data_IF_303269889860
#
_entry.id   IF_303269889860
#
_cell.length_a   1.000
_cell.length_b   1.000
_cell.length_c   1.000
_cell.angle_alpha   90.00
_cell.angle_beta   90.00
_cell.angle_gamma   90.00
#
_symmetry.space_group_name_H-M   'P 1'
#
loop_
_entity.id
_entity.type
_entity.pdbx_description
1 polymer ?
#
# COMPACT_ATOMS: atom_id res chain seq x y z
N UNK A 1 28.81 18.86 -61.13
CA UNK A 1 27.72 18.08 -60.95
C UNK A 1 28.74 16.95 -60.06
N UNK A 2 29.06 17.94 -58.59
CA UNK A 2 30.05 16.91 -57.64
C UNK A 2 29.35 17.30 -56.36
N UNK A 3 28.27 17.62 -55.99
CA UNK A 3 27.13 18.10 -54.50
C UNK A 3 27.14 16.38 -53.94
N UNK A 4 26.72 15.51 -54.92
CA UNK A 4 26.28 14.21 -53.60
C UNK A 4 27.08 13.80 -52.49
N UNK A 5 28.78 14.03 -53.43
CA UNK A 5 29.72 12.90 -52.57
C UNK A 5 29.80 13.83 -51.00
N UNK A 6 29.94 15.04 -50.79
CA UNK A 6 30.09 15.93 -50.22
C UNK A 6 28.72 15.93 -48.85
N UNK A 7 27.63 15.15 -49.23
CA UNK A 7 26.75 15.03 -47.78
C UNK A 7 26.77 13.80 -47.53
N UNK A 8 27.29 12.47 -48.45
CA UNK A 8 27.30 10.83 -48.01
C UNK A 8 28.44 11.34 -47.20
N UNK A 9 29.45 12.06 -47.65
CA UNK A 9 30.82 11.86 -46.66
C UNK A 9 30.15 12.47 -45.29
N UNK A 10 29.61 13.72 -45.16
CA UNK A 10 29.04 14.22 -44.42
C UNK A 10 28.36 13.17 -43.52
N UNK A 11 27.32 12.39 -43.84
CA UNK A 11 26.47 11.32 -43.24
C UNK A 11 27.42 10.42 -42.92
N UNK A 12 28.40 9.80 -43.28
CA UNK A 12 29.15 8.76 -43.13
C UNK A 12 29.33 9.01 -41.89
N UNK A 13 29.84 10.19 -41.63
CA UNK A 13 31.36 10.98 -40.75
C UNK A 13 30.49 11.13 -39.30
N UNK A 14 28.84 11.78 -39.38
CA UNK A 14 27.83 11.44 -38.82
C UNK A 14 27.65 10.55 -37.78
N UNK A 15 27.34 9.60 -38.56
CA UNK A 15 27.44 8.26 -38.38
C UNK A 15 28.25 7.33 -37.46
N UNK A 16 29.24 7.23 -37.75
CA UNK A 16 31.01 7.31 -37.09
C UNK A 16 30.54 7.73 -36.13
N UNK A 17 30.15 8.80 -35.84
CA UNK A 17 30.19 9.76 -34.57
C UNK A 17 29.15 9.43 -33.43
N UNK A 18 28.13 9.05 -34.03
CA UNK A 18 26.65 8.60 -33.20
C UNK A 18 27.30 7.16 -32.42
N UNK A 19 27.60 6.31 -33.53
CA UNK A 19 28.44 5.11 -33.23
C UNK A 19 29.17 4.69 -31.85
N UNK A 20 29.77 5.96 -32.14
CA UNK A 20 31.32 5.81 -30.88
C UNK A 20 30.66 6.49 -29.61
N UNK A 21 29.49 6.92 -29.50
CA UNK A 21 28.59 7.28 -28.21
C UNK A 21 28.57 6.29 -27.17
N UNK A 22 29.48 6.26 -25.92
CA UNK A 22 29.18 5.05 -24.95
C UNK A 22 27.87 5.05 -24.53
N UNK A 23 26.82 4.56 -24.40
CA UNK A 23 25.45 4.28 -24.20
C UNK A 23 25.46 2.92 -22.29
N UNK A 24 26.82 2.35 -22.36
CA UNK A 24 26.42 1.60 -21.38
C UNK A 24 26.23 1.97 -20.03
N UNK A 25 26.88 2.85 -19.55
CA UNK A 25 26.62 3.08 -17.84
C UNK A 25 25.37 4.10 -18.15
N UNK A 26 24.67 4.78 -19.13
CA UNK A 26 23.46 5.20 -19.54
C UNK A 26 22.63 4.21 -19.10
N UNK A 27 22.83 2.74 -20.26
CA UNK A 27 21.81 1.82 -20.25
C UNK A 27 22.01 0.61 -18.62
N UNK A 28 22.97 0.67 -18.09
CA UNK A 28 23.11 0.10 -16.69
C UNK A 28 22.09 0.80 -15.93
N UNK A 29 22.41 2.39 -15.83
CA UNK A 29 21.71 2.56 -14.89
C UNK A 29 20.43 2.88 -14.79
N UNK A 30 20.00 2.99 -15.87
CA UNK A 30 18.30 2.57 -16.32
C UNK A 30 17.85 1.51 -16.04
N UNK A 31 18.66 0.02 -16.45
CA UNK A 31 17.96 -1.49 -15.85
C UNK A 31 17.97 -1.34 -13.97
N UNK A 32 19.00 -0.59 -13.34
CA UNK A 32 19.33 -0.68 -12.13
C UNK A 32 18.12 0.25 -11.59
N UNK A 33 17.52 1.78 -12.21
CA UNK A 33 16.55 2.30 -12.07
C UNK A 33 15.33 1.55 -12.04
N UNK A 34 15.24 0.51 -13.10
CA UNK A 34 14.02 -0.09 -13.31
C UNK A 34 13.91 -1.73 -12.32
N UNK A 35 14.91 -1.87 -11.74
CA UNK A 35 15.12 -3.43 -10.27
C UNK A 35 14.68 -2.01 -8.92
N UNK A 36 15.02 -1.22 -9.14
CA UNK A 36 14.77 0.01 -8.12
C UNK A 36 12.39 -0.01 -7.95
N UNK A 37 12.45 0.44 -9.17
CA UNK A 37 10.96 0.79 -9.04
C UNK A 37 10.02 -0.43 -9.12
N UNK A 38 10.72 -1.84 -9.40
CA UNK A 38 10.06 -3.02 -9.31
C UNK A 38 9.92 -3.53 -7.65
N UNK A 39 11.10 -3.12 -7.20
CA UNK A 39 10.99 -3.81 -5.45
C UNK A 39 10.47 -2.76 -4.44
N UNK A 40 10.25 -1.31 -5.15
CA UNK A 40 9.26 -0.58 -4.91
C UNK A 40 7.53 -1.39 -4.87
N UNK A 41 7.70 -1.37 -6.19
CA UNK A 41 5.94 -1.99 -6.37
C UNK A 41 5.67 -3.17 -6.19
N UNK A 42 6.46 -4.11 -5.68
CA UNK A 42 6.74 -5.15 -5.35
C UNK A 42 5.95 -4.91 -3.40
N UNK A 43 6.52 -4.11 -3.20
CA UNK A 43 6.52 -3.71 -1.43
C UNK A 43 4.58 -2.97 -1.20
N UNK A 44 4.53 -2.10 -2.22
CA UNK A 44 3.42 -1.67 -2.06
C UNK A 44 2.19 -2.41 -2.57
N UNK A 45 2.33 -4.08 -3.48
CA UNK A 45 1.23 -4.58 -3.22
C UNK A 45 1.29 -5.36 -2.11
N UNK A 46 2.26 -5.74 -1.55
CA UNK A 46 1.94 -6.57 0.08
C UNK A 46 1.28 -5.69 0.92
N UNK A 47 1.61 -4.14 0.66
CA UNK A 47 1.30 -2.99 1.88
C UNK A 47 -0.56 -3.13 1.39
N UNK A 48 -0.92 -3.14 -0.15
CA UNK A 48 -2.44 -2.87 -0.55
C UNK A 48 -3.00 -4.25 -0.16
N UNK A 49 -2.59 -5.86 -0.45
CA UNK A 49 -2.90 -7.02 0.26
C UNK A 49 -3.39 -6.81 1.91
N UNK A 50 -2.61 -5.92 2.48
CA UNK A 50 -2.51 -5.86 4.46
C UNK A 50 -3.68 -4.88 4.17
N UNK A 51 -3.46 -3.08 3.32
CA UNK A 51 -4.70 -2.56 3.68
C UNK A 51 -6.52 -3.29 3.13
N UNK A 52 -6.45 -4.37 1.91
CA UNK A 52 -7.65 -4.81 1.97
C UNK A 52 -8.13 -5.28 3.08
N UNK A 53 -7.30 -6.72 3.54
CA UNK A 53 -7.63 -7.54 4.82
C UNK A 53 -8.12 -6.41 6.12
N UNK A 54 -7.58 -5.35 5.98
CA UNK A 54 -7.82 -4.73 7.08
C UNK A 54 -9.14 -3.64 6.58
N UNK A 55 -9.57 -3.42 5.93
CA UNK A 55 -11.02 -2.95 5.43
C UNK A 55 -12.26 -3.71 5.06
N UNK A 56 -11.56 -5.28 4.99
CA UNK A 56 -12.41 -6.25 5.22
C UNK A 56 -13.15 -6.64 6.68
N UNK A 57 -11.90 -6.85 7.52
CA UNK A 57 -12.49 -6.76 8.31
C UNK A 57 -13.12 -5.91 9.28
N UNK A 58 -12.61 -4.50 9.39
CA UNK A 58 -13.94 -3.42 10.13
C UNK A 58 -14.66 -3.17 9.08
N UNK A 59 -15.26 -3.85 7.64
CA UNK A 59 -16.36 -3.74 7.09
C UNK A 59 -16.87 -4.80 7.94
N UNK A 60 -16.76 -6.27 7.88
CA UNK A 60 -17.11 -6.93 8.46
C UNK A 60 -17.72 -6.90 10.44
N UNK A 61 -16.62 -6.53 10.69
CA UNK A 61 -17.07 -5.62 12.13
C UNK A 61 -18.14 -4.74 12.35
N UNK A 62 -18.43 -3.98 11.51
CA UNK A 62 -18.89 -3.15 11.35
C UNK A 62 -20.30 -3.77 11.45
N UNK A 63 -20.87 -4.63 10.35
CA UNK A 63 -21.78 -5.32 10.36
C UNK A 63 -22.26 -6.40 11.72
N UNK A 64 -21.34 -6.82 11.84
CA UNK A 64 -21.68 -7.60 13.37
C UNK A 64 -22.16 -6.59 14.75
N UNK A 65 -21.75 -5.40 14.51
CA UNK A 65 -21.57 -4.58 15.62
C UNK A 65 -23.46 -3.29 15.25
N UNK A 66 -23.21 -3.12 13.82
CA UNK A 66 -24.58 -2.83 13.71
C UNK A 66 -26.27 -3.97 13.90
N UNK A 67 -25.50 -4.95 14.02
CA UNK A 67 -26.67 -6.36 14.39
C UNK A 67 -27.10 -6.33 15.46
N UNK A 68 -25.90 -6.30 16.26
CA UNK A 68 -26.15 -6.47 17.45
C UNK A 68 -26.62 -5.59 18.39
N UNK A 69 -26.43 -4.56 17.72
CA UNK A 69 -27.12 -3.17 18.58
C UNK A 69 -28.64 -3.38 18.32
N UNK A 70 -29.09 -3.84 16.43
CA UNK A 70 -30.45 -3.51 16.23
C UNK A 70 -31.12 -5.06 17.25
N UNK A 71 -30.42 -6.04 18.05
CA UNK A 71 -31.11 -7.27 18.26
C UNK A 71 -30.79 -6.59 19.95
N UNK A 72 -30.29 -6.02 20.97
CA UNK A 72 -30.11 -5.04 21.91
C UNK A 72 -31.74 -4.33 21.97
N UNK A 73 -31.58 -3.29 20.71
CA UNK A 73 -32.55 -2.66 20.86
C UNK A 73 -34.39 -3.21 20.94
N UNK A 74 -34.47 -4.62 20.20
CA UNK A 74 -35.88 -5.11 19.80
C UNK A 74 -36.10 -5.65 21.37
N UNK A 75 -34.83 -6.33 21.98
CA UNK A 75 -34.45 -7.31 23.28
C UNK A 75 -34.89 -6.70 24.44
N UNK A 76 -34.21 -5.33 24.51
CA UNK A 76 -35.16 -4.46 25.47
C UNK A 76 -35.97 -3.32 25.75
N UNK A 77 -36.79 -3.47 24.10
CA UNK A 77 -37.82 -3.30 23.87
C UNK A 77 -39.34 -3.70 24.14
N UNK A 78 -38.80 -4.94 23.75
CA UNK A 78 -39.79 -6.34 23.96
C UNK A 78 -39.96 -6.40 25.54
N UNK A 79 -38.69 -6.39 26.37
CA UNK A 79 -38.65 -6.49 28.21
C UNK A 79 -39.42 -5.26 28.44
N UNK A 80 -39.35 -3.77 27.95
CA UNK A 80 -40.18 -2.45 28.52
C UNK A 80 -41.72 -3.01 28.34
N UNK A 81 -41.75 -3.50 27.42
CA UNK A 81 -43.33 -3.41 27.25
C UNK A 81 -44.17 -4.76 27.36
N UNK A 82 -43.26 -5.18 28.38
CA UNK A 82 -44.19 -6.39 28.93
C UNK A 82 -44.30 -6.39 30.08
N UNK A 83 -43.71 -5.07 30.70
CA UNK A 83 -44.12 -4.75 31.83
C UNK A 83 -42.70 -5.47 33.08
N UNK A 84 -41.95 -6.70 32.56
CA UNK A 84 -41.06 -7.39 33.27
C UNK A 84 -39.99 -6.33 33.41
N UNK A 85 -39.49 -5.80 34.52
CA UNK A 85 -38.46 -5.58 35.27
C UNK A 85 -37.37 -6.30 34.84
N UNK A 86 -36.10 -6.31 33.88
CA UNK A 86 -34.96 -6.65 34.09
C UNK A 86 -34.79 -7.02 35.54
N UNK A 87 -34.15 -8.36 35.71
CA UNK A 87 -33.93 -8.55 37.39
C UNK A 87 -33.09 -7.56 37.81
N UNK A 88 -33.70 -6.90 38.83
CA UNK A 88 -33.04 -6.04 39.44
C UNK A 88 -31.74 -6.89 40.23
N UNK A 89 -30.66 -6.52 40.54
CA UNK A 89 -30.27 -7.40 41.36
C UNK A 89 -30.06 -7.03 42.83
N UNK A 90 -31.49 -8.01 43.64
CA UNK A 90 -31.93 -7.64 44.62
C UNK A 90 -31.61 -9.45 45.38
N UNK A 91 -31.10 -9.17 47.13
CA UNK A 91 -31.17 -10.81 47.20
C UNK A 91 -32.25 -10.93 47.91
N UNK A 92 -33.22 -11.79 47.24
CA UNK A 92 -34.08 -12.75 47.44
C UNK A 92 -34.34 -13.73 46.77
N UNK A 93 -33.82 -14.97 47.25
CA UNK A 93 -34.29 -16.02 47.41
C UNK A 93 -34.84 -16.99 46.24
N UNK A 94 -34.59 -18.23 45.52
CA UNK A 94 -34.57 -19.27 44.89
C UNK A 94 -34.68 -19.36 43.70
N UNK A 95 -34.51 -20.76 42.76
CA UNK A 95 -34.54 -20.46 41.62
C UNK A 95 -33.31 -19.49 40.82
N UNK A 96 -31.88 -20.16 40.65
CA UNK A 96 -30.92 -19.64 39.91
C UNK A 96 -31.21 -19.74 38.41
N UNK A 97 -31.97 -19.14 37.97
CA UNK A 97 -31.89 -18.35 36.41
C UNK A 97 -30.84 -17.71 36.16
N UNK A 98 -29.81 -17.81 35.27
CA UNK A 98 -28.33 -17.43 35.26
C UNK A 98 -28.58 -16.04 34.84
N UNK A 99 -28.34 -14.97 36.40
CA UNK A 99 -28.44 -13.80 36.18
C UNK A 99 -27.26 -12.91 34.94
N UNK A 100 -27.24 -13.43 33.97
CA UNK A 100 -26.29 -13.60 32.92
C UNK A 100 -27.00 -12.81 32.01
N UNK A 101 -26.44 -11.64 31.36
CA UNK A 101 -26.96 -11.07 30.33
C UNK A 101 -27.28 -11.61 28.68
N UNK A 102 -28.45 -11.48 28.48
CA UNK A 102 -28.62 -13.02 27.24
C UNK A 102 -27.84 -12.79 26.01
N UNK A 103 -27.22 -11.65 25.92
CA UNK A 103 -26.04 -10.86 24.78
C UNK A 103 -25.12 -11.31 25.29
N UNK A 104 -24.35 -11.46 26.36
CA UNK A 104 -23.21 -11.42 26.83
C UNK A 104 -21.98 -11.97 26.19
N UNK A 105 -22.92 -13.41 25.40
CA UNK A 105 -21.79 -14.28 24.59
C UNK A 105 -21.79 -13.56 23.32
N UNK A 106 -22.56 -12.80 22.86
CA UNK A 106 -22.34 -11.80 21.44
C UNK A 106 -21.77 -10.96 21.59
N UNK A 107 -21.23 -10.19 22.61
CA UNK A 107 -20.87 -9.11 23.16
C UNK A 107 -19.26 -9.14 23.24
N UNK A 108 -19.13 -10.54 23.95
CA UNK A 108 -17.80 -10.93 24.08
C UNK A 108 -17.23 -11.56 22.61
N UNK A 109 -18.15 -11.96 21.56
CA UNK A 109 -17.78 -12.43 20.54
C UNK A 109 -17.18 -11.34 19.32
N UNK A 110 -18.22 -10.17 19.74
CA UNK A 110 -18.05 -8.98 19.07
C UNK A 110 -16.26 -7.94 19.77
N UNK A 111 -16.46 -8.18 20.77
CA UNK A 111 -15.50 -7.27 21.12
C UNK A 111 -13.88 -8.40 20.98
N UNK A 112 -14.23 -9.63 20.70
CA UNK A 112 -13.01 -10.55 20.28
C UNK A 112 -12.54 -10.18 18.59
N UNK A 113 -13.88 -9.94 18.00
CA UNK A 113 -13.45 -9.09 16.53
C UNK A 113 -13.10 -7.68 16.73
N UNK A 114 -14.06 -6.92 17.70
CA UNK A 114 -12.67 -5.57 17.38
C UNK A 114 -11.10 -5.35 17.73
N UNK A 115 -11.18 -6.17 18.84
CA UNK A 115 -9.53 -6.55 18.93
C UNK A 115 -8.84 -7.02 17.71
N UNK A 116 -8.75 -7.98 16.94
CA UNK A 116 -8.73 -8.91 15.72
C UNK A 116 -8.73 -7.72 15.04
N UNK A 117 -9.68 -6.02 14.77
CA UNK A 117 -10.00 -5.32 13.83
C UNK A 117 -8.35 -4.34 13.87
N UNK A 118 -8.09 -4.31 15.08
CA UNK A 118 -7.18 -3.18 15.91
C UNK A 118 -5.96 -3.62 15.47
N UNK A 119 -5.88 -4.87 15.74
CA UNK A 119 -4.57 -5.51 15.38
C UNK A 119 -4.18 -5.87 14.30
N UNK A 120 -5.04 -6.01 12.83
CA UNK A 120 -5.06 -5.68 11.50
C UNK A 120 -4.79 -4.25 11.14
N UNK A 121 -4.93 -3.10 12.06
CA UNK A 121 -4.75 -1.57 12.04
C UNK A 121 -3.20 -1.08 12.05
N UNK A 122 -2.91 -1.86 13.26
CA UNK A 122 -1.47 -1.37 13.71
C UNK A 122 -0.35 -2.43 12.69
N UNK A 123 -1.35 -3.46 12.24
CA UNK A 123 -0.51 -4.09 10.97
C UNK A 123 0.15 -3.62 9.74
N UNK A 124 -1.11 -3.15 9.36
CA UNK A 124 -1.21 -2.16 8.24
C UNK A 124 -0.53 -0.91 8.24
N UNK A 125 -0.52 0.06 9.60
CA UNK A 125 0.13 1.22 9.74
C UNK A 125 1.65 0.65 9.62
N UNK A 126 1.98 -0.32 10.08
CA UNK A 126 3.60 -0.91 10.26
C UNK A 126 4.22 -0.79 9.11
N UNK A 127 2.68 -1.44 7.95
CA UNK A 127 3.22 -2.05 6.55
C UNK A 127 3.28 -0.37 6.00
N UNK A 128 3.09 0.69 6.04
CA UNK A 128 2.74 1.42 5.37
C UNK A 128 4.13 2.58 5.65
N UNK A 129 4.78 2.09 6.79
CA UNK A 129 5.71 3.10 7.49
C UNK A 129 6.91 2.37 6.44
N UNK A 130 6.98 0.89 6.50
CA UNK A 130 8.09 0.72 6.06
C UNK A 130 8.07 0.47 4.63
N UNK A 131 6.86 0.46 3.90
CA UNK A 131 6.92 0.80 2.19
C UNK A 131 8.09 1.77 2.28
N UNK A 132 7.08 2.87 2.52
CA UNK A 132 7.21 4.51 2.72
C UNK A 132 9.02 4.96 3.08
N UNK A 133 9.32 4.06 3.60
CA UNK A 133 11.07 4.56 4.21
C UNK A 133 11.81 3.51 3.15
N UNK A 134 11.19 2.26 2.85
CA UNK A 134 12.16 1.87 1.39
C UNK A 134 11.56 2.69 0.32
N UNK A 135 10.47 3.21 0.25
CA UNK A 135 10.81 3.74 -1.58
C UNK A 135 11.58 5.13 -1.00
N UNK A 136 11.48 5.82 -0.40
CA UNK A 136 12.27 6.89 0.07
C UNK A 136 13.61 6.55 0.09
N UNK A 137 14.05 5.32 1.27
CA UNK A 137 15.83 5.11 0.31
C UNK A 137 15.74 4.88 -1.02
N UNK A 138 14.99 3.73 -1.29
CA UNK A 138 15.63 3.61 -2.87
C UNK A 138 15.44 4.31 -3.90
N UNK A 139 14.92 5.81 -3.90
CA UNK A 139 14.90 6.45 -4.72
C UNK A 139 15.98 7.69 -3.97
N UNK A 140 16.34 7.70 -3.27
CA UNK A 140 17.12 8.62 -2.53
C UNK A 140 18.51 8.20 -2.85
N UNK A 141 18.58 7.01 -3.11
CA UNK A 141 19.94 6.01 -3.50
C UNK A 141 20.38 5.60 -5.16
N UNK A 142 18.95 5.95 -5.49
CA UNK A 142 19.27 5.20 -6.93
C UNK A 142 18.54 6.48 -8.11
N UNK A 143 18.55 7.23 -6.99
CA UNK A 143 17.90 8.30 -8.82
C UNK A 143 19.20 9.53 -8.90
N UNK A 144 20.41 9.87 -8.25
CA UNK A 144 21.27 10.76 -8.36
C UNK A 144 22.32 10.05 -9.52
N UNK A 145 22.35 8.76 -9.31
CA UNK A 145 23.41 7.80 -10.09
C UNK A 145 22.82 7.89 -11.71
N UNK A 146 21.83 7.81 -11.87
CA UNK A 146 21.16 7.48 -13.07
C UNK A 146 20.77 8.69 -13.55
N UNK A 147 20.11 10.20 -12.75
CA UNK A 147 20.11 11.49 -13.88
C UNK A 147 22.11 11.67 -13.79
N UNK A 148 22.95 11.82 -13.27
CA UNK A 148 24.18 11.40 -13.69
C UNK A 148 24.53 10.80 -15.24
N UNK A 149 24.03 9.79 -14.97
CA UNK A 149 24.57 8.71 -16.16
C UNK A 149 23.48 9.41 -17.53
N UNK A 150 22.73 9.61 -17.38
CA UNK A 150 22.07 10.27 -18.53
C UNK A 150 22.37 11.43 -18.78
N UNK A 151 22.75 12.73 -17.71
CA UNK A 151 23.21 13.95 -18.16
C UNK A 151 24.56 13.53 -18.93
N UNK A 152 25.73 12.68 -18.30
CA UNK A 152 26.46 12.68 -19.07
C UNK A 152 26.61 12.14 -20.68
N UNK A 153 25.67 11.10 -20.65
CA UNK A 153 25.27 10.76 -22.10
C UNK A 153 24.66 11.66 -22.87
N UNK A 154 24.36 12.40 -22.64
CA UNK A 154 23.50 13.59 -23.18
C UNK A 154 24.46 14.44 -23.62
N UNK A 155 25.31 14.93 -22.52
CA UNK A 155 26.67 15.83 -22.88
C UNK A 155 27.55 15.05 -23.63
N UNK A 156 27.91 13.71 -23.67
CA UNK A 156 29.24 13.25 -24.95
C UNK A 156 28.39 12.93 -26.30
N UNK A 157 26.67 12.85 -25.97
CA UNK A 157 25.62 12.49 -28.10
C UNK A 157 25.77 14.33 -28.36
N UNK A 158 26.12 15.36 -27.44
CA UNK A 158 26.06 16.60 -28.04
C UNK A 158 27.18 16.93 -28.67
N UNK A 159 28.01 16.61 -27.93
CA UNK A 159 29.84 16.86 -28.24
C UNK A 159 30.21 16.35 -29.72
N UNK A 160 29.85 14.99 -29.90
CA UNK A 160 29.92 13.89 -30.67
C UNK A 160 29.32 14.67 -32.18
N UNK A 161 27.89 15.11 -32.28
CA UNK A 161 27.58 15.71 -33.12
C UNK A 161 27.85 16.94 -33.57
N UNK A 162 28.29 17.84 -32.43
CA UNK A 162 29.41 18.88 -33.02
C UNK A 162 30.41 18.80 -33.29
N UNK A 163 31.14 17.92 -33.10
CA UNK A 163 32.49 17.78 -33.96
C UNK A 163 32.81 17.24 -35.29
N UNK A 164 31.51 16.91 -35.67
CA UNK A 164 31.61 16.69 -37.45
C UNK A 164 30.74 18.07 -38.23
#
# INVERSE_FOLDING_TARGET
>A
SSEPSGVLSFCDEWKLALDRVPDTVASEAIKSFINVVHVISVKQSEELKIKRRTENSSKEFEKKSSSLRSIERKFYSSYSMVGITPPESGPGNGQGLDARDPLAEKKMELAAHQRRVEDEMVRHSKAVEVTRAMTLNNLQTGLPGVFQALTSFSTLFTEALESV
#
